data_IF_441531963148
#
_entry.id   IF_441531963148
#
_cell.length_a   1.000
_cell.length_b   1.000
_cell.length_c   1.000
_cell.angle_alpha   90.00
_cell.angle_beta   90.00
_cell.angle_gamma   90.00
#
_symmetry.space_group_name_H-M   'P 1'
#
loop_
_entity.id
_entity.type
_entity.pdbx_description
1 polymer ?
#
# COMPACT_ATOMS: atom_id res chain seq x y z
N UNK A 1 -8.97 27.20 14.23
CA UNK A 1 -11.00 28.03 14.81
C UNK A 1 -10.30 29.62 14.27
N UNK A 2 -10.77 30.52 12.87
CA UNK A 2 -12.25 30.37 13.04
C UNK A 2 -11.92 30.80 11.51
N UNK A 3 -12.53 30.47 10.04
CA UNK A 3 -12.59 30.73 8.41
C UNK A 3 -14.42 30.79 8.67
N UNK A 4 -15.32 31.33 8.72
CA UNK A 4 -16.18 30.95 8.42
C UNK A 4 -16.01 31.55 7.01
N UNK A 5 -16.34 30.64 6.00
CA UNK A 5 -16.20 31.40 4.76
C UNK A 5 -17.23 32.01 4.17
N UNK A 6 -17.03 33.10 3.51
CA UNK A 6 -18.21 34.48 2.96
C UNK A 6 -18.48 34.16 1.55
N UNK A 7 -19.85 33.93 0.88
CA UNK A 7 -20.28 33.54 -0.08
C UNK A 7 -20.03 34.57 -1.33
N UNK A 8 -19.31 34.20 -2.20
CA UNK A 8 -18.93 34.76 -3.43
C UNK A 8 -19.88 34.69 -4.16
N UNK A 9 -20.01 35.91 -5.50
CA UNK A 9 -20.42 35.63 -6.89
C UNK A 9 -19.95 34.15 -7.33
N UNK A 10 -21.11 33.81 -8.27
CA UNK A 10 -20.73 32.62 -8.73
C UNK A 10 -19.51 32.85 -10.45
N UNK A 11 -19.58 34.04 -10.84
CA UNK A 11 -18.86 34.51 -11.46
C UNK A 11 -17.40 33.89 -11.12
N UNK A 12 -16.64 34.51 -9.81
CA UNK A 12 -15.74 33.84 -9.39
C UNK A 12 -15.21 32.60 -9.64
N UNK A 13 -16.00 31.59 -9.49
CA UNK A 13 -16.15 30.56 -9.45
C UNK A 13 -15.41 29.82 -10.81
N UNK A 14 -13.95 29.35 -11.79
CA UNK A 14 -13.62 28.79 -12.79
C UNK A 14 -14.45 27.46 -13.27
N UNK A 15 -14.95 26.84 -12.30
CA UNK A 15 -15.50 25.52 -12.34
C UNK A 15 -16.90 25.33 -12.47
N UNK A 16 -17.42 25.28 -13.76
CA UNK A 16 -19.22 24.62 -13.37
C UNK A 16 -19.56 24.93 -12.19
N UNK A 17 -20.62 25.35 -12.20
CA UNK A 17 -21.50 25.20 -10.63
C UNK A 17 -22.10 23.23 -10.72
N UNK A 18 -21.80 22.94 -9.45
CA UNK A 18 -22.69 21.48 -9.75
C UNK A 18 -23.58 21.22 -9.99
N UNK A 19 -24.33 20.46 -10.74
CA UNK A 19 -25.61 20.06 -10.65
C UNK A 19 -26.70 20.81 -9.46
N UNK A 20 -27.52 21.89 -9.69
CA UNK A 20 -28.57 21.78 -8.16
C UNK A 20 -29.69 20.90 -8.31
N UNK A 21 -29.61 20.04 -9.34
CA UNK A 21 -30.59 19.10 -9.09
C UNK A 21 -30.52 17.62 -9.57
N UNK A 22 -30.70 16.38 -8.92
CA UNK A 22 -30.19 15.16 -9.59
C UNK A 22 -31.67 14.44 -9.32
N UNK A 23 -31.92 13.64 -10.48
CA UNK A 23 -33.06 12.55 -10.38
C UNK A 23 -32.80 11.67 -9.62
N UNK A 24 -34.05 11.15 -8.63
CA UNK A 24 -33.64 10.37 -8.05
C UNK A 24 -34.96 9.30 -8.07
N UNK A 25 -34.97 7.84 -7.69
CA UNK A 25 -35.49 6.69 -7.75
C UNK A 25 -36.25 6.61 -6.32
N UNK A 26 -37.68 6.67 -6.63
CA UNK A 26 -38.41 6.05 -5.32
C UNK A 26 -39.16 4.62 -5.40
N UNK A 27 -38.74 3.53 -4.36
CA UNK A 27 -39.30 2.38 -4.90
C UNK A 27 -40.77 2.46 -4.34
N UNK A 28 -41.30 1.56 -5.66
CA UNK A 28 -42.74 1.67 -5.97
C UNK A 28 -43.44 0.56 -4.26
N UNK A 29 -44.67 0.31 -4.10
CA UNK A 29 -45.22 -0.37 -2.84
C UNK A 29 -44.65 -1.52 -3.75
N UNK A 30 -44.13 -2.54 -2.76
CA UNK A 30 -43.68 -4.26 -3.23
C UNK A 30 -42.72 -4.46 -4.21
N UNK A 31 -42.15 -3.55 -4.50
CA UNK A 31 -40.36 -3.95 -5.16
C UNK A 31 -39.88 -4.17 -4.19
N UNK A 32 -38.55 -5.14 -4.80
CA UNK A 32 -37.12 -4.79 -3.63
C UNK A 32 -36.41 -3.70 -3.78
N UNK A 33 -36.14 -3.30 -1.78
CA UNK A 33 -35.17 -2.14 -1.75
C UNK A 33 -34.37 -2.55 -1.30
N UNK A 34 -32.89 -2.19 -1.88
CA UNK A 34 -31.86 -2.69 -1.53
C UNK A 34 -30.91 -1.63 -0.59
N UNK A 35 -30.35 -1.77 0.38
CA UNK A 35 -29.72 -0.57 1.02
C UNK A 35 -28.44 -0.11 0.50
N UNK A 36 -27.83 0.93 0.89
CA UNK A 36 -26.57 1.50 0.36
C UNK A 36 -25.61 0.49 0.38
N UNK A 37 -24.22 0.79 -0.57
CA UNK A 37 -23.46 -0.28 -0.25
C UNK A 37 -22.85 0.48 1.39
N UNK A 38 -22.66 -1.17 1.77
CA UNK A 38 -21.33 -0.89 2.90
C UNK A 38 -19.86 -0.46 2.63
N UNK A 39 -19.16 0.48 3.76
CA UNK A 39 -17.78 0.39 3.58
C UNK A 39 -16.95 -0.72 2.84
N UNK A 40 -16.01 -0.44 2.18
CA UNK A 40 -14.78 -0.97 1.56
C UNK A 40 -14.39 -2.21 2.57
N UNK A 41 -14.11 -3.32 2.14
CA UNK A 41 -13.18 -3.48 3.31
C UNK A 41 -11.86 -3.44 3.43
N UNK A 42 -10.67 -3.72 4.22
CA UNK A 42 -9.24 -3.89 3.64
C UNK A 42 -9.08 -4.12 2.60
N UNK A 43 -8.21 -4.08 2.15
CA UNK A 43 -7.10 -4.21 1.06
C UNK A 43 -6.64 -5.53 1.28
N UNK A 44 -6.36 -6.81 0.60
CA UNK A 44 -6.11 -7.95 1.37
C UNK A 44 -4.23 -7.76 0.86
N UNK A 45 -3.54 -6.64 0.02
CA UNK A 45 -2.27 -6.44 0.49
C UNK A 45 -2.68 -5.32 0.39
N UNK A 46 -1.00 -4.97 1.09
CA UNK A 46 -0.13 -3.55 1.25
C UNK A 46 -0.14 -2.85 0.34
N UNK A 47 0.35 -3.48 -0.69
CA UNK A 47 0.99 -3.46 -2.31
C UNK A 47 0.83 -4.52 -3.37
N UNK A 48 0.89 -3.82 -4.57
CA UNK A 48 0.59 -4.74 -5.39
C UNK A 48 2.19 -5.50 -6.03
N UNK A 49 2.57 -6.45 -7.29
CA UNK A 49 3.17 -6.84 -7.86
C UNK A 49 2.54 -6.83 -9.36
N UNK A 50 3.06 -7.00 -10.09
CA UNK A 50 2.88 -8.16 -12.04
C UNK A 50 2.11 -9.29 -11.47
N UNK A 51 2.22 -10.09 -10.65
CA UNK A 51 2.16 -11.31 -10.11
C UNK A 51 0.94 -11.58 -8.97
N UNK A 52 0.37 -9.95 -8.37
CA UNK A 52 0.02 -9.74 -7.39
C UNK A 52 -1.12 -8.99 -6.99
N UNK A 53 -1.92 -8.71 -6.77
CA UNK A 53 -2.73 -7.97 -6.69
C UNK A 53 -3.66 -7.83 -5.81
N UNK A 54 -3.34 -6.24 -4.57
CA UNK A 54 -4.50 -6.50 -3.66
C UNK A 54 -6.05 -6.11 -4.21
N UNK A 55 -7.12 -6.94 -3.35
CA UNK A 55 -8.56 -6.76 -3.53
C UNK A 55 -9.30 -6.31 -2.02
N UNK A 56 -10.42 -5.56 -2.69
CA UNK A 56 -10.98 -5.39 -1.29
C UNK A 56 -12.78 -5.45 -2.01
N UNK A 57 -13.67 -5.51 -0.95
CA UNK A 57 -14.97 -6.20 -1.62
C UNK A 57 -15.69 -5.33 -0.38
N UNK A 58 -17.09 -4.81 -1.02
CA UNK A 58 -18.02 -4.40 -0.03
C UNK A 58 -19.41 -4.70 -0.33
N UNK A 59 -20.46 -5.31 0.18
CA UNK A 59 -21.99 -5.52 0.22
C UNK A 59 -22.63 -4.40 0.55
N UNK A 60 -24.29 -4.57 -0.02
CA UNK A 60 -25.14 -4.13 0.62
C UNK A 60 -26.57 -4.95 0.49
N UNK A 61 -26.95 -4.73 2.17
CA UNK A 61 -28.28 -5.60 2.24
C UNK A 61 -29.70 -5.76 1.04
N UNK A 62 -30.53 -6.21 1.30
CA UNK A 62 -31.95 -6.05 1.13
C UNK A 62 -32.60 -5.68 2.13
N UNK A 63 -33.54 -4.44 2.10
CA UNK A 63 -34.37 -4.27 3.27
C UNK A 63 -35.88 -4.64 3.41
N UNK A 64 -35.92 -5.05 1.74
CA UNK A 64 -37.11 -5.09 1.71
C UNK A 64 -37.12 -6.32 0.48
N UNK A 65 -38.29 -7.21 0.49
CA UNK A 65 -38.18 -8.14 -0.83
C UNK A 65 -39.28 -8.09 -1.29
N UNK A 66 -39.74 -8.24 -2.50
CA UNK A 66 -40.52 -8.05 -3.18
C UNK A 66 -41.83 -9.15 -3.21
N UNK A 67 -43.09 -7.90 -3.63
CA UNK A 67 -44.28 -8.69 -3.66
C UNK A 67 -44.46 -9.37 -4.45
N UNK A 68 -45.47 -10.12 -5.07
CA UNK A 68 -45.96 -10.90 -6.37
C UNK A 68 -45.62 -10.23 -7.90
N UNK A 69 -46.28 -8.61 -8.11
CA UNK A 69 -46.19 -8.05 -8.59
C UNK A 69 -45.05 -7.03 -8.26
N UNK A 70 -44.18 -6.71 -7.75
CA UNK A 70 -43.41 -6.29 -7.08
C UNK A 70 -41.85 -6.50 -8.56
N UNK A 71 -41.09 -5.23 -8.56
CA UNK A 71 -39.45 -5.79 -8.96
C UNK A 71 -38.50 -6.69 -7.99
N UNK A 72 -38.32 -7.85 -8.57
CA UNK A 72 -37.75 -8.70 -7.88
C UNK A 72 -36.23 -8.47 -7.31
N UNK A 73 -35.52 -9.15 -6.34
CA UNK A 73 -34.30 -8.34 -6.13
C UNK A 73 -33.33 -9.17 -7.11
N UNK A 74 -32.22 -8.03 -6.77
CA UNK A 74 -31.17 -8.74 -7.56
C UNK A 74 -30.52 -10.16 -7.58
N UNK A 75 -29.69 -10.92 -8.12
CA UNK A 75 -29.07 -12.53 -7.24
C UNK A 75 -27.92 -11.92 -6.32
N UNK A 76 -28.26 -12.49 -5.79
CA UNK A 76 -27.03 -12.53 -4.60
C UNK A 76 -25.82 -11.93 -4.52
N UNK A 77 -25.03 -12.43 -6.56
CA UNK A 77 -23.69 -12.16 -6.79
C UNK A 77 -24.18 -10.34 -7.37
N UNK A 78 -25.29 -10.21 -7.12
CA UNK A 78 -25.32 -8.15 -7.35
C UNK A 78 -25.36 -7.81 -6.65
N UNK A 79 -25.44 -8.09 -4.80
CA UNK A 79 -25.35 -7.36 -3.77
C UNK A 79 -23.88 -7.38 -3.18
N UNK A 80 -23.05 -8.17 -3.46
CA UNK A 80 -21.32 -7.63 -3.41
C UNK A 80 -20.54 -7.37 -4.68
N UNK A 81 -19.66 -6.43 -4.44
CA UNK A 81 -18.40 -5.95 -5.52
C UNK A 81 -17.56 -5.81 -5.08
N UNK A 82 -16.27 -6.11 -5.95
CA UNK A 82 -15.11 -5.97 -5.73
C UNK A 82 -14.53 -5.04 -6.32
N UNK A 83 -13.17 -4.75 -6.14
CA UNK A 83 -12.18 -3.76 -6.62
C UNK A 83 -10.68 -3.93 -6.64
N UNK A 84 -9.80 -3.55 -7.10
CA UNK A 84 -8.65 -3.62 -6.99
C UNK A 84 -7.97 -2.18 -5.88
N UNK A 85 -6.80 -2.41 -5.12
CA UNK A 85 -6.80 -1.60 -4.25
C UNK A 85 -4.79 -2.02 -3.90
N UNK A 86 -4.24 -0.90 -3.92
CA UNK A 86 -3.22 -0.67 -3.59
C UNK A 86 -2.51 -0.98 -4.58
N UNK A 87 -2.65 -0.50 -5.94
CA UNK A 87 -1.70 -0.94 -7.25
C UNK A 87 -0.26 -0.27 -7.21
N UNK A 88 0.35 0.66 -5.91
CA UNK A 88 1.56 0.37 -6.10
C UNK A 88 2.83 -0.91 -6.32
N UNK A 89 3.80 -0.61 -6.19
CA UNK A 89 4.64 -1.62 -6.23
C UNK A 89 5.25 -1.62 -5.16
N UNK A 90 5.68 -3.15 -4.41
CA UNK A 90 6.28 -3.42 -3.49
C UNK A 90 7.62 -2.87 -3.20
N UNK A 91 8.29 -2.59 -2.15
CA UNK A 91 9.58 -2.29 -2.44
C UNK A 91 10.45 -3.25 -1.43
N UNK A 92 11.53 -3.38 -2.09
CA UNK A 92 12.34 -4.33 -1.30
C UNK A 92 14.18 -3.60 -1.21
N UNK A 93 14.10 -3.36 0.31
CA UNK A 93 15.36 -2.85 0.52
C UNK A 93 17.07 -3.89 0.97
N UNK A 94 17.99 -3.63 0.24
CA UNK A 94 18.97 -4.84 0.09
C UNK A 94 19.89 -3.71 0.01
N UNK A 95 21.27 -4.40 0.82
CA UNK A 95 22.55 -3.77 0.86
C UNK A 95 23.50 -4.29 0.23
N UNK A 96 24.08 -3.29 -0.99
CA UNK A 96 24.68 -3.70 -1.76
C UNK A 96 26.31 -3.36 -1.49
N UNK A 97 27.55 -4.12 -1.42
CA UNK A 97 28.35 -4.51 -0.88
C UNK A 97 29.58 -4.23 -2.10
N UNK A 98 30.27 -3.14 -2.32
CA UNK A 98 31.72 -3.19 -3.38
C UNK A 98 32.60 -4.33 -3.07
N UNK A 99 33.87 -4.58 -3.99
CA UNK A 99 34.34 -5.21 -3.86
C UNK A 99 35.25 -4.56 -2.27
N UNK A 100 36.19 -5.71 -1.66
CA UNK A 100 37.00 -4.96 -0.66
C UNK A 100 38.36 -4.80 -1.06
N UNK A 101 38.34 -3.63 -0.40
CA UNK A 101 39.85 -3.13 -0.95
C UNK A 101 41.18 -3.85 -0.51
N UNK A 102 41.69 -3.23 -0.59
CA UNK A 102 43.32 -3.46 0.55
C UNK A 102 43.33 -3.74 1.55
N UNK A 103 44.33 -4.42 2.17
CA UNK A 103 44.29 -4.44 4.04
C UNK A 103 45.10 -3.59 3.78
N UNK A 104 44.26 -2.90 4.98
CA UNK A 104 45.32 -1.90 5.38
C UNK A 104 45.87 -2.06 7.06
N UNK A 105 47.02 -1.62 7.22
CA UNK A 105 47.30 -1.99 8.71
C UNK A 105 46.76 -1.50 9.73
N UNK A 106 45.94 -2.04 10.93
CA UNK A 106 45.64 -1.43 11.93
C UNK A 106 47.06 -0.74 13.01
N UNK A 107 47.06 -0.25 12.83
CA UNK A 107 48.16 0.52 13.96
C UNK A 107 47.69 1.04 15.53
N UNK A 108 46.25 1.17 15.26
CA UNK A 108 45.23 0.94 16.25
C UNK A 108 45.15 0.19 17.72
N UNK A 109 45.43 -1.09 17.13
CA UNK A 109 45.20 -2.71 18.19
C UNK A 109 46.16 -2.58 18.38
N UNK A 110 46.92 -2.64 19.49
CA UNK A 110 48.42 -2.57 20.36
C UNK A 110 47.69 -4.66 20.80
N UNK A 111 47.48 -5.34 20.31
CA UNK A 111 47.27 -6.68 20.54
C UNK A 111 49.04 -7.04 20.47
N UNK A 112 49.36 -6.77 22.15
CA UNK A 112 50.40 -7.37 22.53
C UNK A 112 50.44 -9.08 22.67
N UNK A 113 50.33 -9.35 21.25
CA UNK A 113 50.13 -10.82 20.89
C UNK A 113 50.97 -10.79 20.66
N UNK A 114 52.14 -11.75 21.58
CA UNK A 114 53.45 -12.97 21.31
C UNK A 114 53.34 -13.94 21.24
N UNK A 115 52.76 -14.00 19.58
CA UNK A 115 52.97 -15.46 18.75
C UNK A 115 54.49 -15.44 18.05
N UNK A 116 55.62 -15.04 19.11
CA UNK A 116 57.15 -15.34 18.04
C UNK A 116 56.58 -17.01 18.13
N UNK A 117 57.11 -17.36 17.03
CA UNK A 117 57.04 -18.60 16.07
C UNK A 117 58.40 -18.33 15.59
N UNK A 118 59.72 -18.81 16.05
CA UNK A 118 61.07 -18.97 15.07
C UNK A 118 61.01 -17.48 14.06
N UNK A 119 61.39 -16.47 14.88
CA UNK A 119 61.96 -15.23 14.01
C UNK A 119 61.56 -15.03 12.32
N UNK A 120 60.63 -15.51 12.24
CA UNK A 120 59.60 -14.23 10.88
C UNK A 120 58.82 -13.49 11.60
N UNK A 121 58.77 -12.33 11.32
CA UNK A 121 57.75 -11.51 11.57
C UNK A 121 56.55 -11.40 11.08
N UNK A 122 55.79 -12.08 12.29
CA UNK A 122 54.42 -12.03 11.60
C UNK A 122 53.81 -10.60 11.26
N UNK A 123 53.34 -10.53 10.04
CA UNK A 123 52.92 -9.61 9.50
C UNK A 123 51.45 -9.26 9.91
N UNK A 124 51.58 -7.76 10.39
CA UNK A 124 50.42 -7.81 11.50
C UNK A 124 49.20 -7.78 10.78
N UNK A 125 48.16 -8.01 11.87
CA UNK A 125 46.65 -7.72 11.91
C UNK A 125 46.38 -6.34 11.09
N UNK A 126 45.39 -6.13 9.92
CA UNK A 126 45.01 -5.23 9.54
C UNK A 126 43.30 -5.23 8.72
N UNK A 127 42.92 -3.97 8.16
CA UNK A 127 41.56 -4.13 8.34
C UNK A 127 41.66 -3.81 7.05
N UNK A 128 40.11 -4.43 6.41
CA UNK A 128 39.93 -4.45 5.08
C UNK A 128 38.54 -3.49 5.09
N UNK A 129 38.52 -2.15 4.47
CA UNK A 129 37.06 -1.27 4.33
C UNK A 129 36.84 -1.88 2.88
N UNK A 130 35.37 -1.64 2.92
CA UNK A 130 34.33 -1.72 1.50
C UNK A 130 33.20 -0.83 1.93
N UNK A 131 33.19 0.11 0.97
CA UNK A 131 31.59 0.70 0.99
C UNK A 131 30.26 -0.11 0.96
N UNK A 132 29.57 -0.39 1.94
CA UNK A 132 27.51 -0.93 1.94
C UNK A 132 26.68 0.33 1.41
N UNK A 133 26.26 -0.16 0.32
CA UNK A 133 25.16 0.76 0.27
C UNK A 133 23.28 0.33 0.11
N UNK A 134 22.61 0.70 0.60
CA UNK A 134 21.56 0.00 0.96
C UNK A 134 20.93 0.86 -0.47
N UNK A 135 20.01 0.10 -1.01
CA UNK A 135 19.73 0.00 -2.72
C UNK A 135 17.93 -0.63 -2.28
N UNK A 136 17.62 0.50 -3.38
CA UNK A 136 15.72 0.50 -3.40
C UNK A 136 15.49 -0.51 -4.79
N UNK A 137 14.56 -1.54 -4.47
CA UNK A 137 13.90 -2.30 -5.61
C UNK A 137 12.91 -2.62 -6.16
N UNK A 138 11.82 -2.47 -7.12
CA UNK A 138 10.09 -2.69 -7.02
C UNK A 138 10.23 -3.86 -7.62
N UNK A 139 10.45 -4.91 -6.68
CA UNK A 139 10.10 -5.91 -6.48
C UNK A 139 10.28 -7.17 -5.20
N UNK A 140 9.65 -5.86 -4.22
CA UNK A 140 9.32 -6.63 -3.07
C UNK A 140 8.34 -7.65 -3.16
N UNK A 141 8.33 -8.63 -1.70
CA UNK A 141 7.18 -9.53 -2.00
C UNK A 141 5.83 -8.67 -1.60
N UNK A 142 4.54 -9.58 -2.02
CA UNK A 142 4.04 -9.20 -1.27
C UNK A 142 2.84 -9.53 -0.13
N UNK A 143 2.81 -8.30 0.49
CA UNK A 143 2.21 -8.90 1.74
C UNK A 143 0.93 -9.05 2.39
N UNK A 144 0.78 -10.11 2.70
CA UNK A 144 -0.76 -10.21 2.98
C UNK A 144 -1.22 -9.81 4.40
N UNK A 145 -2.43 -9.02 4.03
CA UNK A 145 -3.39 -8.54 4.92
C UNK A 145 -4.69 -9.22 5.63
N UNK A 146 -4.54 -10.06 6.60
CA UNK A 146 -5.15 -10.98 7.16
C UNK A 146 -6.71 -10.19 7.97
#
# INVERSE_FOLDING_TARGET
MSSAGEEVPVSECEAPSPPTEVPCERACPGDCVLGSWGSWSPCSHSCGSKSAEGRQSRSRPVLALPAKEGKACPAPSALEEWRVCNEHPCMLFYWEASPWGPCIQDTSMNLNGTSSWNGTSACAMGVQIRKATCMKMNSGQVINKR
#
